data_IF_972326648867
#
_entry.id   IF_972326648867
#
_cell.length_a   1.000
_cell.length_b   1.000
_cell.length_c   1.000
_cell.angle_alpha   90.00
_cell.angle_beta   90.00
_cell.angle_gamma   90.00
#
_symmetry.space_group_name_H-M   'P 1'
#
loop_
_entity.id
_entity.type
_entity.pdbx_description
1 polymer ?
#
# COMPACT_ATOMS: atom_id res chain seq x y z
N UNK A 1 14.19 -9.28 3.03
CA UNK A 1 14.71 -8.14 1.84
C UNK A 1 13.79 -6.76 2.97
N UNK A 2 14.07 -5.72 2.80
CA UNK A 2 13.37 -4.57 3.68
C UNK A 2 11.91 -4.38 3.61
N UNK A 3 11.64 -4.49 1.90
CA UNK A 3 10.22 -4.77 1.14
C UNK A 3 9.95 -5.88 0.48
N UNK A 4 9.00 -6.08 0.39
CA UNK A 4 8.15 -7.50 -0.45
C UNK A 4 6.51 -6.67 -1.04
N UNK A 5 6.92 -6.06 -2.41
CA UNK A 5 5.89 -5.68 -2.96
C UNK A 5 5.16 -6.15 -3.66
N UNK A 6 3.71 -6.24 -4.05
CA UNK A 6 2.80 -7.75 -4.44
C UNK A 6 1.74 -6.91 -4.87
N UNK A 7 0.78 -7.82 -5.47
CA UNK A 7 -0.85 -7.33 -5.94
C UNK A 7 -1.94 -8.29 -6.06
N UNK A 8 -2.52 -8.24 -7.26
CA UNK A 8 -3.32 -9.63 -7.50
C UNK A 8 -4.29 -10.08 -6.12
N UNK A 9 -4.08 -9.94 -5.03
CA UNK A 9 -5.12 -10.24 -4.19
C UNK A 9 -5.97 -8.68 -3.57
N UNK A 10 -6.85 -8.87 -4.12
CA UNK A 10 -8.12 -7.41 -4.19
C UNK A 10 -8.27 -7.29 -2.57
N UNK A 11 -8.33 -7.80 -1.55
CA UNK A 11 -8.05 -7.94 -0.04
C UNK A 11 -7.02 -7.09 0.43
N UNK A 12 -7.03 -6.82 1.72
CA UNK A 12 -6.11 -5.77 2.45
C UNK A 12 -4.99 -5.68 1.63
N UNK A 13 -5.61 -4.17 1.01
CA UNK A 13 -4.78 -3.31 0.52
C UNK A 13 -3.81 -2.11 1.79
N UNK A 14 -2.77 -1.96 1.61
CA UNK A 14 -1.70 -1.54 2.69
C UNK A 14 -0.55 -2.22 3.19
N UNK A 15 -0.68 -2.13 3.86
CA UNK A 15 1.08 -2.68 4.46
C UNK A 15 1.07 -3.60 5.57
N UNK A 16 1.94 -4.22 6.39
CA UNK A 16 1.64 -5.35 7.28
C UNK A 16 3.69 -5.58 7.06
N UNK A 17 3.80 -5.53 8.70
CA UNK A 17 5.50 -5.96 9.18
C UNK A 17 5.52 -7.30 9.69
N UNK A 18 6.55 -7.94 9.41
CA UNK A 18 6.82 -9.57 9.71
C UNK A 18 8.36 -9.62 10.05
N UNK A 19 8.50 -9.50 10.93
CA UNK A 19 10.32 -9.70 11.37
C UNK A 19 10.70 -8.11 10.85
N UNK A 20 11.78 -8.30 9.94
CA UNK A 20 12.21 -7.31 9.42
C UNK A 20 11.99 -6.79 8.47
N UNK A 21 10.85 -7.55 7.50
CA UNK A 21 10.20 -7.07 5.92
C UNK A 21 8.91 -6.57 6.36
N UNK A 22 9.08 -5.36 5.37
CA UNK A 22 7.34 -5.03 5.21
C UNK A 22 6.57 -5.54 3.96
N UNK A 23 5.93 -6.22 3.78
CA UNK A 23 4.62 -6.60 3.12
C UNK A 23 4.00 -5.55 2.67
N UNK A 24 3.79 -5.36 1.77
CA UNK A 24 3.18 -4.28 0.51
C UNK A 24 2.33 -4.64 -0.24
N UNK A 25 0.83 -4.63 -0.38
CA UNK A 25 -0.26 -4.69 -1.00
C UNK A 25 -0.64 -3.59 -1.61
N UNK A 26 -0.10 -3.68 -3.00
CA UNK A 26 -0.32 -2.38 -3.59
C UNK A 26 -1.48 -2.38 -4.82
N UNK A 27 -2.80 -3.31 -4.62
CA UNK A 27 -3.99 -3.70 -5.36
C UNK A 27 -4.68 -2.20 -5.46
N UNK A 28 -4.71 -1.76 -7.00
CA UNK A 28 -5.68 -0.65 -6.81
C UNK A 28 -7.07 -1.08 -6.88
N UNK A 29 -7.71 -2.10 -7.34
CA UNK A 29 -9.18 -2.60 -7.71
C UNK A 29 -9.34 -2.87 -5.82
N UNK A 30 -10.26 -2.66 -5.53
CA UNK A 30 -11.01 -3.22 -4.94
C UNK A 30 -12.36 -3.77 -4.65
N UNK A 31 -12.89 -4.51 -3.90
CA UNK A 31 -14.50 -5.01 -3.90
C UNK A 31 -15.02 -4.08 -4.65
N UNK A 32 -15.95 -4.69 -5.50
CA UNK A 32 -16.86 -3.97 -6.57
C UNK A 32 -16.44 -3.45 -7.64
N UNK A 33 -15.16 -3.03 -7.76
CA UNK A 33 -14.58 -2.68 -8.45
C UNK A 33 -14.13 -1.20 -8.24
N UNK A 34 -14.27 -0.79 -6.74
CA UNK A 34 -14.10 0.49 -6.21
C UNK A 34 -12.32 0.65 -6.45
N UNK A 35 -11.76 1.89 -6.83
CA UNK A 35 -10.82 2.39 -7.32
C UNK A 35 -9.79 2.70 -5.91
N UNK A 36 -8.83 2.27 -5.41
CA UNK A 36 -7.93 2.54 -4.31
C UNK A 36 -7.03 3.65 -4.56
N UNK A 37 -6.83 4.73 -3.77
CA UNK A 37 -5.32 5.71 -3.86
C UNK A 37 -4.34 4.89 -3.80
N UNK A 38 -3.21 4.99 -4.38
CA UNK A 38 -1.71 4.53 -4.40
C UNK A 38 -1.36 5.02 -3.05
N UNK A 39 -0.50 3.69 -2.71
CA UNK A 39 0.24 3.82 -1.67
C UNK A 39 1.34 4.69 -1.89
N UNK A 40 2.09 5.60 -0.84
CA UNK A 40 3.14 6.28 -0.83
C UNK A 40 3.81 5.90 0.14
N UNK A 41 4.92 5.51 -0.31
CA UNK A 41 6.11 4.98 0.69
C UNK A 41 7.17 5.69 0.72
N UNK A 42 7.61 6.19 1.87
CA UNK A 42 8.68 7.10 2.80
C UNK A 42 9.92 5.21 2.58
N UNK A 43 10.60 5.67 1.63
CA UNK A 43 11.77 4.62 1.63
C UNK A 43 12.58 4.35 2.83
N UNK A 44 12.69 5.53 3.34
CA UNK A 44 13.72 5.84 4.54
C UNK A 44 13.29 5.01 6.05
N UNK A 45 12.17 5.98 6.06
CA UNK A 45 11.01 5.39 7.64
C UNK A 45 10.67 4.42 7.17
N UNK A 46 10.57 4.15 6.11
CA UNK A 46 9.23 2.96 6.08
C UNK A 46 7.93 3.15 5.97
N UNK A 47 7.18 4.30 6.78
CA UNK A 47 6.12 4.95 6.99
C UNK A 47 5.52 4.55 5.48
N UNK A 48 4.22 4.39 4.87
CA UNK A 48 2.94 4.94 4.20
C UNK A 48 2.55 6.43 4.59
N UNK A 49 2.71 7.27 3.58
CA UNK A 49 2.36 8.43 3.52
C UNK A 49 0.93 9.11 3.47
N UNK A 50 -0.08 9.29 3.50
CA UNK A 50 -1.13 9.33 4.01
C UNK A 50 -1.30 10.92 2.67
N UNK A 51 -1.57 10.41 1.66
CA UNK A 51 -1.90 11.26 0.13
C UNK A 51 -3.20 12.33 0.67
N UNK A 52 -3.33 13.47 0.84
CA UNK A 52 -4.41 14.29 1.13
C UNK A 52 -4.90 14.86 -0.56
N UNK A 53 -5.87 14.46 -0.97
CA UNK A 53 -6.11 14.67 -2.00
C UNK A 53 -7.29 16.41 -2.11
N UNK A 54 -6.23 17.33 -2.26
CA UNK A 54 -6.84 18.33 -2.67
C UNK A 54 -8.10 18.22 -3.40
N UNK A 55 -9.29 18.16 -3.44
CA UNK A 55 -10.41 18.24 -4.46
C UNK A 55 -9.87 19.85 -4.78
N UNK A 56 -9.72 19.79 -6.94
CA UNK A 56 -10.31 20.45 -7.58
C UNK A 56 -11.51 20.54 -8.15
#
# INVERSE_FOLDING_TARGET
>A
PKYHIFGHIHSHHGMITIGSTRYINCNVQGENGVLRSALLLDYDSGELLTVERNKE
#
